data_IF_305550764495
#
_entry.id   IF_305550764495
#
_cell.length_a   1.000
_cell.length_b   1.000
_cell.length_c   1.000
_cell.angle_alpha   90.00
_cell.angle_beta   90.00
_cell.angle_gamma   90.00
#
_symmetry.space_group_name_H-M   'P 1'
#
loop_
_entity.id
_entity.type
_entity.pdbx_description
1 polymer ?
#
# COMPACT_ATOMS: atom_id res chain seq x y z
N UNK A 1 -0.38 -21.20 -14.20
CA UNK A 1 0.21 -20.30 -13.80
C UNK A 1 -0.49 -18.68 -14.03
N UNK A 2 -1.20 -18.21 -14.27
CA UNK A 2 -2.48 -17.04 -14.50
C UNK A 2 -3.01 -16.73 -12.95
N UNK A 3 -3.44 -18.20 -12.53
CA UNK A 3 -4.05 -18.21 -11.42
C UNK A 3 -3.92 -18.35 -10.23
N UNK A 4 -2.02 -18.57 -9.47
CA UNK A 4 -1.50 -18.84 -8.84
C UNK A 4 -0.98 -17.28 -8.65
N UNK A 5 -0.46 -16.31 -9.59
CA UNK A 5 -0.53 -14.86 -9.71
C UNK A 5 -1.62 -14.20 -9.60
N UNK A 6 -2.95 -14.66 -9.77
CA UNK A 6 -4.07 -13.99 -9.09
C UNK A 6 -4.08 -14.34 -7.67
N UNK A 7 -3.77 -15.17 -7.05
CA UNK A 7 -4.12 -15.44 -5.66
C UNK A 7 -2.96 -14.74 -4.70
N UNK A 8 -1.70 -14.42 -4.96
CA UNK A 8 -0.33 -14.30 -4.49
C UNK A 8 -0.36 -12.12 -4.55
N UNK A 9 -0.59 -12.04 -6.01
CA UNK A 9 -0.47 -10.60 -6.04
C UNK A 9 -0.66 -9.57 -5.27
N UNK A 10 -1.81 -9.66 -4.93
CA UNK A 10 -2.50 -8.54 -3.92
C UNK A 10 -1.66 -8.97 -2.95
N UNK A 11 -1.02 -9.67 -2.29
CA UNK A 11 -0.41 -9.84 -0.86
C UNK A 11 1.01 -8.99 -1.42
N UNK A 12 1.51 -10.12 -2.27
CA UNK A 12 2.65 -9.40 -2.59
C UNK A 12 3.27 -7.83 -2.97
N UNK A 13 1.96 -7.24 -3.53
CA UNK A 13 2.03 -5.14 -3.64
C UNK A 13 1.84 -4.58 -2.33
N UNK A 14 0.94 -5.72 -1.46
CA UNK A 14 0.96 -4.61 0.08
C UNK A 14 2.21 -4.78 0.51
N UNK A 15 2.55 -6.19 0.78
CA UNK A 15 4.42 -6.41 0.79
C UNK A 15 4.99 -5.35 0.95
N UNK A 16 5.43 -5.35 -0.60
CA UNK A 16 6.52 -4.58 -1.58
C UNK A 16 6.18 -3.19 -1.05
N UNK A 17 4.59 -2.20 -0.92
CA UNK A 17 4.62 -1.70 -0.10
C UNK A 17 4.74 -0.90 1.09
N UNK A 18 4.62 -2.62 1.77
CA UNK A 18 4.95 -2.11 3.31
C UNK A 18 6.32 -1.82 3.34
N UNK A 19 7.25 -2.15 2.78
CA UNK A 19 8.68 -2.03 3.33
C UNK A 19 8.88 -1.00 2.54
N UNK A 20 8.00 -0.17 1.26
CA UNK A 20 8.99 0.88 0.73
C UNK A 20 8.50 2.04 1.41
N UNK A 21 7.47 2.17 2.47
CA UNK A 21 7.02 2.97 3.18
C UNK A 21 7.87 3.04 4.54
N UNK A 22 7.75 1.82 5.08
CA UNK A 22 8.90 1.74 6.35
C UNK A 22 10.29 1.73 6.07
N UNK A 23 10.43 1.88 4.85
CA UNK A 23 12.00 2.50 3.89
C UNK A 23 12.31 3.61 3.97
N UNK A 24 10.99 4.37 3.72
CA UNK A 24 10.99 5.67 3.26
C UNK A 24 11.07 6.31 4.40
N UNK A 25 10.10 6.04 5.59
CA UNK A 25 10.50 6.03 7.11
C UNK A 25 11.64 6.45 7.63
N UNK A 26 12.49 5.59 7.54
CA UNK A 26 13.54 5.48 8.12
C UNK A 26 14.41 6.44 7.53
N UNK A 27 14.59 6.57 5.90
CA UNK A 27 15.43 7.68 5.14
C UNK A 27 15.16 9.00 5.98
N UNK A 28 13.41 9.26 5.94
CA UNK A 28 12.93 10.65 6.28
C UNK A 28 13.49 11.12 8.01
N UNK A 29 13.47 10.38 8.29
CA UNK A 29 14.03 10.36 9.92
C UNK A 29 15.71 10.53 9.56
N UNK A 30 15.82 10.03 9.16
CA UNK A 30 17.50 10.02 8.92
C UNK A 30 18.33 11.68 8.00
N UNK A 31 17.59 11.70 7.07
CA UNK A 31 17.48 13.12 6.75
C UNK A 31 16.99 13.91 7.17
N UNK A 32 16.37 14.05 8.37
CA UNK A 32 15.84 15.26 9.11
C UNK A 32 14.47 15.80 8.87
N UNK A 33 13.66 15.18 7.45
CA UNK A 33 12.65 15.75 6.89
C UNK A 33 11.69 16.19 7.99
N UNK A 34 11.70 15.67 8.70
CA UNK A 34 10.89 16.55 9.88
C UNK A 34 10.79 18.08 10.55
N UNK A 35 12.54 18.41 10.19
CA UNK A 35 12.73 19.86 10.69
C UNK A 35 12.36 20.39 9.31
N UNK A 36 12.26 20.16 8.09
CA UNK A 36 11.61 20.97 7.00
C UNK A 36 10.77 21.41 6.75
N UNK A 37 10.20 22.44 7.10
CA UNK A 37 8.62 23.10 6.51
C UNK A 37 8.10 23.26 5.54
N UNK A 38 7.11 22.19 4.71
CA UNK A 38 6.46 22.40 3.66
C UNK A 38 5.24 22.81 3.46
N UNK A 39 4.18 23.97 3.92
CA UNK A 39 2.98 24.45 3.12
C UNK A 39 2.01 24.24 4.42
N UNK A 40 2.65 24.31 5.35
CA UNK A 40 2.16 24.01 6.77
C UNK A 40 2.25 22.78 7.64
N UNK A 41 3.03 21.86 6.63
CA UNK A 41 2.86 20.94 7.41
C UNK A 41 4.99 20.83 7.55
N UNK A 42 5.24 19.01 7.63
CA UNK A 42 6.77 18.88 7.54
C UNK A 42 6.99 18.32 6.13
N UNK A 43 8.47 18.41 5.41
CA UNK A 43 8.32 17.46 4.67
C UNK A 43 8.10 15.88 5.09
N UNK A 44 8.42 15.88 5.80
CA UNK A 44 8.23 14.17 6.55
C UNK A 44 6.84 14.11 6.20
N UNK A 45 6.02 14.47 6.95
CA UNK A 45 4.22 14.73 7.03
C UNK A 45 3.41 14.47 5.71
N UNK A 46 4.39 15.65 4.90
CA UNK A 46 3.75 15.38 3.20
C UNK A 46 4.26 14.40 2.02
N UNK A 47 5.81 13.67 2.36
CA UNK A 47 6.23 12.72 2.01
C UNK A 47 5.20 11.21 2.46
N UNK A 48 5.22 11.10 3.76
CA UNK A 48 4.26 10.24 4.30
C UNK A 48 2.78 9.87 3.71
N UNK A 49 2.10 11.29 3.67
CA UNK A 49 0.52 11.11 3.10
C UNK A 49 1.10 10.63 1.95
N UNK A 50 1.74 11.48 1.30
CA UNK A 50 1.85 11.40 -0.52
C UNK A 50 1.74 9.35 -0.34
N UNK A 51 2.98 9.01 0.08
CA UNK A 51 3.04 7.78 -0.24
C UNK A 51 2.09 6.71 -0.02
N UNK A 52 1.62 7.08 1.03
CA UNK A 52 0.36 6.46 1.53
C UNK A 52 -0.59 6.29 0.63
N UNK A 53 -1.23 7.48 0.37
CA UNK A 53 -2.27 7.55 -0.94
C UNK A 53 -2.05 6.60 -1.75
N UNK A 54 -0.76 7.07 -2.33
CA UNK A 54 -0.27 6.38 -3.73
C UNK A 54 -0.40 4.71 -3.71
N UNK A 55 -0.09 4.42 -1.93
CA UNK A 55 0.10 2.82 -1.83
C UNK A 55 -1.58 2.37 -1.81
N UNK A 56 -2.58 3.39 -1.33
CA UNK A 56 -3.56 3.02 -1.35
C UNK A 56 -4.26 2.68 -2.88
N UNK A 57 -4.27 3.85 -3.33
CA UNK A 57 -4.23 3.85 -4.86
C UNK A 57 -3.93 2.72 -5.72
N UNK A 58 -2.78 2.11 -5.09
CA UNK A 58 -2.15 1.22 -6.36
C UNK A 58 -3.02 0.04 -5.66
N UNK A 59 -3.33 -0.32 -4.45
CA UNK A 59 -4.21 -1.36 -3.82
C UNK A 59 -5.15 -1.65 -4.60
N UNK A 60 -6.13 -0.64 -4.61
CA UNK A 60 -7.53 -0.37 -5.16
C UNK A 60 -7.64 -0.23 -6.57
N UNK A 61 -6.23 0.40 -7.58
CA UNK A 61 -5.66 -0.61 -8.30
C UNK A 61 -5.99 -1.96 -8.98
N UNK A 62 -5.39 -2.73 -8.06
CA UNK A 62 -5.23 -4.31 -8.15
C UNK A 62 -6.17 -5.16 -7.86
N UNK A 63 -7.11 -4.24 -6.84
CA UNK A 63 -8.82 -5.18 -6.85
C UNK A 63 -9.49 -4.87 -7.74
N UNK A 64 -9.43 -4.01 -8.73
CA UNK A 64 -10.48 -3.12 -9.86
C UNK A 64 -9.53 -4.08 -10.97
N UNK A 65 -8.68 -4.38 -10.77
CA UNK A 65 -7.95 -5.18 -12.16
C UNK A 65 -7.97 -6.43 -12.29
N UNK A 66 -8.28 -7.17 -10.67
CA UNK A 66 -8.82 -8.56 -10.83
C UNK A 66 -10.40 -8.60 -11.16
N UNK A 67 -11.42 -7.59 -10.73
CA UNK A 67 -12.32 -8.06 -11.17
C UNK A 67 -12.98 -7.33 -12.56
N UNK A 68 -11.44 -6.59 -13.30
CA UNK A 68 -11.91 -6.60 -14.46
C UNK A 68 -12.41 -7.75 -15.35
N UNK A 69 -13.00 -7.49 -16.38
CA UNK A 69 -13.33 -8.99 -17.97
C UNK A 69 -11.77 -9.34 -18.59
N UNK A 70 -10.50 -8.47 -18.40
CA UNK A 70 -9.36 -8.45 -19.00
C UNK A 70 -8.83 -9.29 -18.46
N UNK A 71 -8.88 -9.79 -17.07
CA UNK A 71 -7.93 -10.78 -16.05
C UNK A 71 -8.58 -11.62 -15.26
N UNK A 72 -9.93 -11.98 -16.19
CA UNK A 72 -10.64 -12.90 -15.22
C UNK A 72 -10.45 -14.23 -14.98
N UNK A 73 -10.33 -14.88 -14.08
CA UNK A 73 -10.28 -16.55 -14.07
C UNK A 73 -11.04 -17.16 -14.77
N UNK A 74 -10.77 -18.28 -15.22
CA UNK A 74 -11.78 -19.34 -15.60
C UNK A 74 -12.56 -19.94 -14.34
N UNK A 75 -11.72 -20.07 -13.41
CA UNK A 75 -12.36 -20.83 -12.38
C UNK A 75 -13.06 -19.57 -11.03
N UNK A 76 -14.26 -19.98 -10.86
CA UNK A 76 -14.99 -19.18 -9.84
C UNK A 76 -14.67 -19.02 -8.48
N UNK A 77 -13.60 -19.87 -8.13
CA UNK A 77 -13.24 -20.16 -6.75
C UNK A 77 -11.78 -19.21 -6.59
N UNK A 78 -10.81 -19.36 -7.77
CA UNK A 78 -9.55 -18.24 -7.96
C UNK A 78 -10.19 -16.94 -7.82
N UNK A 79 -11.35 -16.86 -8.65
CA UNK A 79 -11.57 -15.23 -8.85
C UNK A 79 -12.73 -14.69 -7.42
N UNK A 80 -13.26 -15.76 -6.72
CA UNK A 80 -13.20 -15.53 -5.41
C UNK A 80 -12.32 -15.01 -4.14
N UNK A 81 -11.43 -15.91 -4.45
CA UNK A 81 -10.47 -16.08 -3.41
C UNK A 81 -9.48 -14.96 -3.52
N UNK A 82 -8.67 -14.80 -4.47
CA UNK A 82 -8.38 -13.79 -5.20
C UNK A 82 -8.71 -11.89 -4.81
N UNK A 83 -10.04 -12.37 -4.76
CA UNK A 83 -11.10 -10.65 -4.42
C UNK A 83 -10.65 -10.47 -2.60
N UNK A 84 -11.14 -11.66 -2.07
CA UNK A 84 -10.90 -11.82 -0.73
C UNK A 84 -9.52 -10.92 -0.18
N UNK A 85 -8.82 -11.77 -0.63
CA UNK A 85 -7.23 -11.09 -0.66
C UNK A 85 -6.85 -10.05 -1.17
N UNK A 86 -7.48 -9.38 -2.15
CA UNK A 86 -7.07 -8.32 -2.48
C UNK A 86 -7.88 -7.14 -1.67
N UNK A 87 -9.31 -7.37 -0.70
CA UNK A 87 -9.66 -6.95 0.13
C UNK A 87 -9.35 -6.59 1.56
N UNK A 88 -8.87 -7.91 1.66
CA UNK A 88 -7.37 -8.22 3.25
C UNK A 88 -6.87 -7.29 2.99
N UNK A 89 -5.93 -7.28 1.49
CA UNK A 89 -4.97 -6.58 1.79
C UNK A 89 -4.70 -4.70 1.87
N UNK A 90 -6.09 -4.75 1.13
CA UNK A 90 -6.52 -3.15 1.36
C UNK A 90 -6.38 -2.50 2.48
N UNK A 91 -7.22 -3.49 3.48
CA UNK A 91 -7.83 -3.22 4.86
C UNK A 91 -6.48 -3.25 5.39
N UNK A 92 -5.59 -4.41 5.37
CA UNK A 92 -4.28 -4.42 6.08
C UNK A 92 -3.60 -3.46 5.55
N UNK A 93 -3.21 -3.08 4.40
CA UNK A 93 -2.77 -1.59 4.19
C UNK A 93 -3.11 -0.42 4.73
N UNK A 94 -4.42 -0.16 4.89
CA UNK A 94 -5.31 1.02 5.43
C UNK A 94 -4.81 1.09 6.79
N UNK A 95 -4.64 -0.33 7.41
CA UNK A 95 -4.67 -0.28 8.85
C UNK A 95 -3.40 -0.06 9.35
N UNK A 96 -1.88 -1.01 8.36
CA UNK A 96 -0.60 -0.97 9.08
C UNK A 96 0.40 0.28 8.26
N UNK A 97 0.43 0.88 7.62
CA UNK A 97 0.52 2.45 7.11
C UNK A 97 -0.34 3.69 7.79
N UNK A 98 -1.20 3.32 8.66
CA UNK A 98 -1.75 4.10 9.03
C UNK A 98 -0.87 5.30 10.36
N UNK A 99 -0.25 4.32 11.27
CA UNK A 99 0.74 4.43 12.27
C UNK A 99 1.83 5.53 11.91
N UNK A 100 2.26 5.22 10.44
CA UNK A 100 3.52 5.90 10.32
C UNK A 100 3.13 7.55 9.75
N UNK A 101 1.74 7.89 9.48
CA UNK A 101 1.22 9.17 9.73
C UNK A 101 0.55 9.75 10.78
N UNK A 102 0.01 9.15 11.89
CA UNK A 102 -0.04 9.41 13.03
C UNK A 102 0.52 9.35 14.32
N UNK A 103 2.24 8.86 14.44
CA UNK A 103 2.72 8.86 15.36
C UNK A 103 3.80 9.42 14.99
N UNK A 104 4.46 10.23 16.33
CA UNK A 104 5.77 10.95 16.03
C UNK A 104 6.50 10.12 16.27
N UNK A 105 7.51 9.34 14.85
CA UNK A 105 8.32 8.16 14.91
C UNK A 105 9.91 8.40 15.00
N UNK A 106 10.31 9.81 14.75
CA UNK A 106 11.80 10.32 14.76
C UNK A 106 11.84 10.64 16.03
N UNK A 107 12.56 9.87 16.39
CA UNK A 107 13.26 10.71 18.27
C UNK A 107 14.62 11.57 17.62
#
# INVERSE_FOLDING_TARGET
>A
MKDVVRLVIALLVWLALFSALYGLEGVGCAAGWQRIPVNGATLFQAAMTTAFLVALFILVAVLVALRSQRFRSASPFVAHVSTILAIAALIAGAWTLFPALALPHCA
#
